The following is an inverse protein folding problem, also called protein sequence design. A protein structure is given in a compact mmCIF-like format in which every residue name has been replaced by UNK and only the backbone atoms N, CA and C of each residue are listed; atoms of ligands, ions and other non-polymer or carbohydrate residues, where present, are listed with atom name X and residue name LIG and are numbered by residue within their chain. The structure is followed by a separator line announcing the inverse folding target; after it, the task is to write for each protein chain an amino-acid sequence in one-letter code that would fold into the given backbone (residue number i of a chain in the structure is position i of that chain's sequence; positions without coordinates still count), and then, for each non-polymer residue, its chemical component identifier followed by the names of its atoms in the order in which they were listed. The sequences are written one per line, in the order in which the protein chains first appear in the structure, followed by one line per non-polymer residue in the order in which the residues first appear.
data_IF_102874232071
#
_entry.id   IF_102874232071
#
_cell.length_a   1.000
_cell.length_b   1.000
_cell.length_c   1.000
_cell.angle_alpha   90.00
_cell.angle_beta   90.00
_cell.angle_gamma   90.00
#
_symmetry.space_group_name_H-M   'P 1'
#
loop_
_entity.id
_entity.type
_entity.pdbx_description
1 polymer ?
#
# COMPACT_ATOMS: atom_id res chain seq x y z
N UNK A 1 -15.35 0.41 -12.77
CA UNK A 1 -14.74 0.52 -12.26
C UNK A 1 -14.31 -0.27 -11.11
N UNK A 2 -13.22 -0.64 -10.76
CA UNK A 2 -13.02 -1.54 -10.28
C UNK A 2 -12.26 -1.17 -8.65
N UNK A 3 -12.19 -1.65 -7.66
CA UNK A 3 -11.25 -0.96 -7.02
C UNK A 3 -9.52 -1.39 -6.93
N UNK A 4 -8.69 -0.66 -6.58
CA UNK A 4 -7.37 -1.10 -6.80
C UNK A 4 -6.67 -2.07 -6.23
N UNK A 5 -6.01 -3.10 -6.73
CA UNK A 5 -5.39 -3.93 -5.45
C UNK A 5 -3.95 -3.06 -5.25
N UNK A 6 -4.16 -3.03 -3.78
CA UNK A 6 -3.45 -2.35 -2.96
C UNK A 6 -1.84 -2.88 -3.00
N UNK A 7 -0.72 -2.03 -2.64
CA UNK A 7 0.54 -2.16 -2.76
C UNK A 7 1.09 -2.81 -1.06
N UNK A 8 1.59 -3.40 -0.99
CA UNK A 8 2.02 -4.23 0.51
C UNK A 8 3.52 -3.23 1.05
N UNK A 9 3.03 -3.43 2.81
CA UNK A 9 3.85 -2.75 3.23
C UNK A 9 4.23 -3.53 4.86
N UNK A 10 5.82 -3.64 4.62
CA UNK A 10 5.66 -4.15 6.12
C UNK A 10 6.50 -3.52 7.07
N UNK A 11 5.97 -3.25 8.13
CA UNK A 11 5.68 -2.06 9.29
C UNK A 11 5.79 -2.73 10.19
N UNK A 12 7.14 -2.47 11.13
CA UNK A 12 6.62 -3.08 12.53
C UNK A 12 6.60 -4.88 13.08
N UNK A 13 6.97 -5.66 11.86
CA UNK A 13 7.01 -6.98 11.89
C UNK A 13 5.67 -7.33 11.11
N UNK A 14 4.62 -6.43 10.25
CA UNK A 14 3.81 -6.85 10.33
C UNK A 14 3.36 -6.58 8.57
N UNK A 15 2.58 -7.32 7.55
CA UNK A 15 2.06 -7.12 6.53
C UNK A 15 1.07 -6.66 5.73
N UNK A 16 0.72 -5.21 5.61
CA UNK A 16 -0.24 -4.39 5.63
C UNK A 16 -0.85 -4.06 4.26
N UNK A 17 -2.10 -3.66 4.10
CA UNK A 17 -2.08 -3.19 2.82
C UNK A 17 -2.10 -1.47 2.91
N UNK A 18 -1.03 -1.10 1.72
CA UNK A 18 -0.96 0.26 1.49
C UNK A 18 -1.62 0.90 0.51
N UNK A 19 -2.52 1.89 0.81
CA UNK A 19 -2.87 2.22 -0.37
C UNK A 19 -2.57 3.73 -1.10
N UNK A 20 -1.34 3.54 -1.35
CA UNK A 20 -0.40 4.62 -1.98
C UNK A 20 0.85 3.90 -3.07
N UNK A 21 1.11 4.73 -3.75
CA UNK A 21 1.72 4.33 -4.88
C UNK A 21 3.21 5.57 -4.92
N UNK A 22 3.94 4.95 -4.10
CA UNK A 22 5.05 6.00 -4.34
C UNK A 22 5.86 5.83 -5.51
N UNK A 23 5.99 4.53 -5.87
CA UNK A 23 6.44 4.44 -7.44
C UNK A 23 5.72 5.74 -8.26
N UNK A 24 4.58 5.59 -8.00
CA UNK A 24 3.91 6.68 -9.33
C UNK A 24 4.71 7.73 -9.44
N UNK A 25 4.94 8.12 -7.73
CA UNK A 25 5.63 10.16 -7.92
C UNK A 25 6.71 10.07 -8.77
N UNK A 26 7.54 8.76 -8.26
CA UNK A 26 9.09 8.50 -9.08
C UNK A 26 9.19 8.78 -10.22
N UNK A 27 8.06 7.81 -11.35
CA UNK A 27 7.30 8.07 -12.63
C UNK A 27 7.58 9.74 -13.15
N UNK A 28 6.49 10.20 -12.44
CA UNK A 28 5.50 11.48 -12.87
C UNK A 28 6.73 12.48 -12.31
N UNK A 29 8.33 12.25 -11.32
CA UNK A 29 9.36 12.90 -11.66
C UNK A 29 10.04 12.68 -12.85
N UNK A 30 9.81 12.14 -13.74
CA UNK A 30 10.91 11.66 -15.33
C UNK A 30 10.97 10.41 -14.73
N UNK A 31 11.01 9.48 -13.67
CA UNK A 31 12.21 8.23 -13.82
C UNK A 31 11.49 7.52 -14.65
N UNK A 32 12.48 6.55 -14.86
CA UNK A 32 11.87 5.66 -16.27
C UNK A 32 11.39 4.78 -15.41
N UNK A 33 10.33 4.70 -16.36
CA UNK A 33 8.86 3.29 -16.56
C UNK A 33 8.98 2.34 -17.28
N UNK A 34 8.75 1.45 -16.82
CA UNK A 34 9.08 0.01 -17.89
C UNK A 34 7.22 -0.11 -18.50
N UNK A 35 7.20 -0.95 -19.57
CA UNK A 35 5.97 -1.10 -20.13
C UNK A 35 5.67 -2.23 -19.49
N UNK A 36 4.48 -2.22 -18.79
CA UNK A 36 3.79 -3.00 -18.09
C UNK A 36 2.67 -3.65 -18.92
N UNK A 37 2.42 -4.59 -18.87
CA UNK A 37 1.33 -5.66 -19.70
C UNK A 37 -0.34 -4.89 -18.61
N UNK A 38 -1.23 -4.88 -19.63
CA UNK A 38 -2.35 -4.32 -19.13
C UNK A 38 -3.25 -5.78 -18.86
N UNK A 39 -3.13 -6.16 -17.63
CA UNK A 39 -3.85 -7.77 -17.42
C UNK A 39 -5.11 -7.60 -16.66
N UNK A 40 -5.92 -6.30 -16.17
CA UNK A 40 -6.40 -6.59 -15.51
C UNK A 40 -7.26 -4.94 -15.22
N UNK A 41 -8.46 -4.89 -14.20
CA UNK A 41 -8.77 -4.14 -14.22
C UNK A 41 -8.90 -3.03 -12.76
N UNK A 42 -8.18 -4.30 -11.99
CA UNK A 42 -7.75 -4.20 -10.45
C UNK A 42 -6.85 -3.90 -10.31
N UNK A 43 -5.79 -3.05 -11.59
CA UNK A 43 -4.18 -3.10 -11.41
C UNK A 43 -3.82 -2.45 -12.94
N UNK A 44 -4.54 -1.39 -12.57
CA UNK A 44 -4.16 0.02 -13.90
C UNK A 44 -3.04 -0.18 -13.74
N UNK A 45 -2.31 0.61 -12.95
CA UNK A 45 -0.71 0.66 -12.82
C UNK A 45 0.26 -0.21 -13.17
N UNK A 46 -0.27 -1.85 -13.58
CA UNK A 46 0.36 -2.65 -13.81
C UNK A 46 1.61 -3.28 -12.98
N UNK A 47 1.65 -3.09 -11.93
CA UNK A 47 2.60 -3.06 -11.10
C UNK A 47 2.05 -3.18 -9.69
N UNK A 48 2.94 -4.41 -8.47
CA UNK A 48 2.67 -4.29 -7.37
C UNK A 48 3.71 -4.36 -6.45
N UNK A 49 4.34 -3.00 -5.42
CA UNK A 49 5.62 -2.75 -5.22
C UNK A 49 4.90 -3.54 -3.66
N UNK A 50 6.26 -3.90 -2.83
CA UNK A 50 6.31 -4.52 -1.96
C UNK A 50 7.59 -3.37 -0.85
N UNK A 51 6.85 -2.54 0.00
CA UNK A 51 7.75 -1.82 0.80
C UNK A 51 8.14 -2.22 2.10
N UNK A 52 9.47 -1.83 2.68
CA UNK A 52 9.79 -2.32 4.19
C UNK A 52 9.89 -0.67 4.58
N UNK A 53 9.51 -0.72 5.99
CA UNK A 53 10.00 0.52 6.81
C UNK A 53 11.20 0.12 7.86
N UNK A 54 12.24 0.34 7.71
CA UNK A 54 13.45 0.47 8.13
C UNK A 54 14.07 1.23 8.84
N UNK A 55 14.21 1.09 10.39
CA UNK A 55 14.70 2.75 10.94
C UNK A 55 14.32 3.99 10.28
N UNK A 56 12.66 4.01 10.34
CA UNK A 56 12.08 5.47 10.07
C UNK A 56 12.44 5.72 8.32
N UNK A 57 12.69 4.70 7.73
CA UNK A 57 13.05 4.85 6.16
C UNK A 57 12.08 3.25 4.81
N UNK A 58 11.43 4.10 4.14
CA UNK A 58 11.03 3.80 3.54
C UNK A 58 11.49 3.06 2.44
N UNK A 59 11.59 1.51 2.06
CA UNK A 59 12.51 0.87 0.84
C UNK A 59 11.51 0.47 0.10
N UNK A 60 11.87 -0.10 -0.82
CA UNK A 60 11.26 -0.73 -1.97
C UNK A 60 12.11 -1.99 -1.86
N UNK A 61 11.71 -3.05 -1.78
CA UNK A 61 12.18 -4.55 -1.47
C UNK A 61 12.15 -5.30 -2.53
N UNK A 62 10.56 -5.39 -3.20
CA UNK A 62 9.99 -6.21 -4.37
C UNK A 62 9.24 -5.29 -4.91
N UNK A 63 9.13 -5.55 -6.69
CA UNK A 63 7.95 -5.22 -7.63
C UNK A 63 7.65 -6.36 -8.41
N UNK A 64 6.72 -6.70 -8.05
CA UNK A 64 5.90 -7.32 -9.36
C UNK A 64 5.41 -6.97 -10.57
N UNK A 65 5.17 -7.39 -11.64
CA UNK A 65 4.08 -6.93 -12.53
C UNK A 65 5.16 -7.22 -13.97
N UNK A 66 4.24 -8.06 -15.30
CA UNK A 66 4.00 -8.40 -16.10
C UNK A 66 4.75 -7.28 -17.53
N UNK A 67 5.78 -7.63 -17.78
CA UNK A 67 6.15 -6.61 -18.86
C UNK A 67 5.95 -6.65 -20.05
N UNK A 68 5.82 -5.93 -20.62
CA UNK A 68 5.37 -5.74 -22.34
C UNK A 68 6.45 -6.78 -22.89
N UNK A 69 6.30 -7.40 -24.21
CA UNK A 69 7.09 -8.30 -24.70
C UNK A 69 7.71 -9.27 -23.76
N UNK A 70 7.45 -9.93 -22.64
CA UNK A 70 7.68 -10.96 -21.83
C UNK A 70 8.62 -10.40 -20.68
N UNK A 71 8.42 -11.66 -19.60
CA UNK A 71 9.00 -11.39 -18.48
C UNK A 71 8.49 -10.68 -17.35
N UNK A 72 9.05 -11.11 -16.14
CA UNK A 72 8.24 -10.07 -14.99
C UNK A 72 9.55 -9.17 -14.18
N UNK A 73 8.57 -8.06 -14.14
CA UNK A 73 9.58 -6.68 -13.72
C UNK A 73 10.17 -7.42 -12.11
N UNK A 74 10.99 -6.29 -11.50
CA UNK A 74 11.86 -6.70 -10.76
C UNK A 74 12.59 -5.53 -10.07
N UNK A 75 12.83 -5.42 -8.91
CA UNK A 75 13.36 -3.95 -8.75
C UNK A 75 14.44 -3.16 -9.87
N UNK A 76 15.47 -3.97 -10.18
CA UNK A 76 16.01 -4.34 -10.80
C UNK A 76 16.23 -3.61 -12.19
N UNK A 77 14.69 -4.00 -12.36
CA UNK A 77 14.39 -3.62 -13.63
C UNK A 77 14.10 -1.82 -13.41
N UNK A 78 13.82 -1.23 -12.53
CA UNK A 78 13.63 0.16 -12.75
C UNK A 78 15.02 0.67 -11.94
N UNK A 79 15.54 0.17 -10.74
CA UNK A 79 17.09 0.51 -10.06
C UNK A 79 17.66 -0.47 -10.32
N UNK A 80 18.81 -1.01 -11.65
CA UNK A 80 19.42 -1.77 -11.74
C UNK A 80 20.63 -1.70 -10.70
N UNK A 81 20.98 -0.59 -10.22
CA UNK A 81 22.03 -0.60 -8.92
C UNK A 81 21.92 -1.03 -8.08
N UNK A 82 20.19 -1.18 -7.83
CA UNK A 82 19.89 -1.89 -6.16
C UNK A 82 19.08 -2.78 -6.26
N UNK A 83 19.74 -3.77 -6.61
CA UNK A 83 18.29 -5.14 -7.21
C UNK A 83 17.68 -5.49 -6.05
N UNK A 84 18.77 -5.39 -4.46
CA UNK A 84 17.96 -6.30 -3.65
C UNK A 84 16.76 -4.80 -2.59
N UNK A 85 17.32 -3.68 -2.71
CA UNK A 85 16.41 -2.88 -2.44
C UNK A 85 16.97 -1.29 -2.50
N UNK A 86 16.00 -0.45 -2.72
CA UNK A 86 15.81 0.99 -2.72
C UNK A 86 15.63 1.96 -1.84
N UNK A 87 16.30 2.49 -1.45
CA UNK A 87 15.62 4.15 -0.50
C UNK A 87 14.60 4.98 -1.26
N UNK A 88 13.56 4.83 -1.02
CA UNK A 88 12.70 5.80 -1.55
C UNK A 88 12.57 7.94 -1.16
N UNK A 89 14.14 7.80 -1.61
CA UNK A 89 14.23 9.10 -0.70
C UNK A 89 13.31 10.30 -1.82
N UNK A 90 13.11 10.25 -2.81
CA UNK A 90 12.09 10.56 -4.08
C UNK A 90 10.59 10.63 -3.57
N UNK A 91 10.48 10.12 -2.33
CA UNK A 91 8.63 10.39 -1.79
C UNK A 91 8.41 11.19 -0.66
N UNK A 92 7.73 12.17 -0.73
CA UNK A 92 7.34 12.87 0.16
C UNK A 92 5.96 12.84 0.16
N UNK A 93 5.25 12.54 1.02
CA UNK A 93 3.35 12.73 0.86
C UNK A 93 3.21 11.28 2.28
N UNK A 94 1.86 11.21 2.06
CA UNK A 94 1.21 10.39 3.30
C UNK A 94 0.68 9.25 2.27
N UNK A 95 1.54 7.99 3.61
CA UNK A 95 0.94 6.87 3.03
C UNK A 95 -0.50 6.30 3.85
N UNK A 96 -1.23 5.83 3.48
CA UNK A 96 -2.75 5.46 4.21
C UNK A 96 -2.85 3.80 4.24
N UNK A 97 -3.01 3.66 5.48
CA UNK A 97 -2.73 2.37 5.68
C UNK A 97 -4.39 1.91 6.66
N UNK A 98 -5.22 1.17 5.37
CA UNK A 98 -6.41 0.99 6.28
C UNK A 98 -6.83 -0.06 7.08
N UNK A 99 -7.37 0.40 8.60
CA UNK A 99 -7.60 -0.87 9.03
C UNK A 99 -8.48 -1.24 9.60
N UNK A 100 -8.67 -2.72 10.42
CA UNK A 100 -10.15 -3.12 11.03
C UNK A 100 -10.59 -3.61 9.75
N UNK A 101 -12.22 -3.14 10.00
CA UNK A 101 -13.35 -3.68 9.50
C UNK A 101 -13.82 -3.07 8.03
N UNK A 102 -14.41 -3.34 7.02
CA UNK A 102 -14.85 -2.40 5.82
C UNK A 102 -15.96 -1.98 6.31
N UNK A 103 -16.61 -0.14 5.92
CA UNK A 103 -17.14 -0.06 6.49
C UNK A 103 -18.18 0.12 4.89
N UNK A 104 -17.28 0.72 4.21
CA UNK A 104 -18.19 1.10 2.80
C UNK A 104 -17.31 0.65 1.52
N UNK A 105 -17.49 0.06 0.81
CA UNK A 105 -16.77 -0.31 -0.41
C UNK A 105 -17.26 0.30 -1.70
N UNK A 106 -16.07 0.74 -2.22
CA UNK A 106 -16.17 1.72 -2.65
C UNK A 106 -15.18 1.11 -4.32
N UNK A 107 -15.79 0.93 -5.56
CA UNK A 107 -15.16 0.30 -6.63
C UNK A 107 -14.35 1.11 -7.24
N UNK A 108 -13.79 1.97 -6.90
CA UNK A 108 -12.95 2.77 -7.77
C UNK A 108 -11.86 3.03 -6.55
N UNK A 109 -10.63 3.08 -7.19
CA UNK A 109 -8.95 3.56 -6.72
C UNK A 109 -8.99 2.84 -5.72
N UNK A 110 -8.77 3.37 -4.57
CA UNK A 110 -8.51 2.94 -3.34
C UNK A 110 -9.69 3.59 -1.97
N UNK A 111 -10.75 3.92 -2.46
CA UNK A 111 -11.94 4.74 -2.02
C UNK A 111 -12.64 4.05 -1.13
N UNK A 112 -12.80 2.56 -0.72
CA UNK A 112 -13.31 2.18 0.52
C UNK A 112 -12.86 2.73 1.72
N UNK A 113 -13.88 2.07 2.28
CA UNK A 113 -13.74 2.66 3.71
C UNK A 113 -13.91 1.76 4.82
N UNK A 114 -12.50 1.65 5.31
CA UNK A 114 -12.55 1.11 6.72
C UNK A 114 -12.43 1.33 7.99
N UNK A 115 -12.80 0.79 9.28
CA UNK A 115 -12.72 1.52 10.17
C UNK A 115 -11.49 2.42 11.11
N UNK A 116 -10.56 2.16 10.43
CA UNK A 116 -9.35 3.24 10.81
C UNK A 116 -8.55 3.64 9.56
N UNK A 117 -7.76 4.72 9.76
CA UNK A 117 -6.63 4.81 8.78
C UNK A 117 -5.76 4.98 9.42
N UNK A 118 -4.34 4.01 9.46
CA UNK A 118 -2.93 4.75 10.04
C UNK A 118 -2.36 5.61 8.84
N UNK A 119 -2.37 6.84 8.82
CA UNK A 119 -1.56 7.55 8.23
C UNK A 119 0.30 7.84 8.42
N UNK A 120 0.90 7.50 7.94
CA UNK A 120 2.64 7.73 8.07
C UNK A 120 2.88 9.09 6.91
N UNK A 121 3.15 10.08 7.75
CA UNK A 121 4.01 11.30 6.82
C UNK A 121 5.26 10.79 6.90
N UNK A 122 5.56 10.90 5.28
CA UNK A 122 7.02 10.64 4.59
C UNK A 122 7.54 11.86 4.38
N UNK A 123 9.05 12.30 4.54
CA UNK A 123 9.54 13.50 3.87
C UNK A 123 10.57 12.59 3.35
N UNK A 124 11.07 12.82 1.84
CA UNK A 124 12.31 12.15 1.22
C UNK A 124 12.24 11.00 1.88
N UNK A 125 11.35 9.82 1.78
CA UNK A 125 11.32 8.81 2.37
C UNK A 125 11.76 7.99 4.21
N UNK A 126 11.66 9.63 4.41
CA UNK A 126 11.80 9.14 5.66
C UNK A 126 10.39 9.60 6.92
N UNK A 127 9.93 8.72 7.50
CA UNK A 127 8.59 8.98 8.72
C UNK A 127 8.79 10.39 9.50
N UNK A 128 7.72 11.31 9.21
CA UNK A 128 7.96 12.20 10.00
C UNK A 128 7.15 12.20 11.22
N UNK A 129 6.27 11.66 10.96
CA UNK A 129 4.94 11.20 12.09
C UNK A 129 3.76 10.28 11.71
N UNK A 130 3.16 9.99 12.94
CA UNK A 130 2.19 8.56 12.10
C UNK A 130 1.21 9.47 13.46
N UNK A 131 -0.06 9.13 12.26
CA UNK A 131 -1.24 9.62 12.89
C UNK A 131 -2.64 8.73 12.46
N UNK A 132 -3.68 8.46 13.22
CA UNK A 132 -4.76 7.83 13.50
C UNK A 132 -6.13 8.02 13.25
N UNK A 133 -6.82 7.60 11.91
CA UNK A 133 -8.19 8.36 11.69
C UNK A 133 -9.24 7.42 12.00
N UNK A 134 -10.33 7.34 12.84
CA UNK A 134 -10.93 6.74 13.62
C UNK A 134 -12.48 6.83 12.38
N UNK A 135 -12.62 6.30 11.16
CA UNK A 135 -14.01 6.40 10.61
C UNK A 135 -14.86 5.91 11.19
N UNK A 136 -14.97 5.24 12.08
CA UNK A 136 -16.74 4.43 12.77
C UNK A 136 -16.30 2.86 13.03
N UNK A 137 -17.06 1.96 13.07
CA UNK A 137 -17.35 1.00 13.69
C UNK A 137 -18.15 0.03 12.56
N UNK A 138 -17.78 -1.02 12.46
CA UNK A 138 -18.70 -2.03 11.60
C UNK A 138 -19.94 -2.42 12.77
N UNK A 139 -20.71 -2.77 12.98
CA UNK A 139 -22.09 -2.44 14.03
C UNK A 139 -21.78 -4.36 14.13
N UNK A 140 -21.56 -4.66 14.83
CA UNK A 140 -21.69 -6.71 15.43
C UNK A 140 -21.25 -7.00 14.15
N UNK A 141 -21.64 -7.98 13.19
CA UNK A 141 -20.75 -8.50 12.70
C UNK A 141 -21.76 -8.24 11.28
N UNK A 142 -22.41 -7.03 11.30
CA UNK A 142 -23.10 -6.60 9.82
C UNK A 142 -22.57 -6.02 8.79
N UNK A 143 -21.05 -5.98 8.93
CA UNK A 143 -19.79 -5.85 7.38
C UNK A 143 -20.09 -6.15 6.58
N UNK A 144 -19.68 -5.86 5.77
CA UNK A 144 -20.36 -7.08 4.49
C UNK A 144 -18.93 -7.91 4.50
N UNK A 145 -18.68 -8.85 5.06
CA UNK A 145 -17.81 -10.11 4.95
C UNK A 145 -17.09 -10.13 4.35
N UNK A 146 -17.76 -10.38 2.68
CA UNK A 146 -17.23 -11.11 1.92
C UNK A 146 -16.20 -9.90 1.45
N UNK A 147 -16.04 -8.84 1.63
CA UNK A 147 -15.23 -7.37 0.54
C UNK A 147 -13.99 -7.53 1.61
N UNK A 148 -14.19 -7.48 3.16
CA UNK A 148 -13.41 -7.34 4.12
C UNK A 148 -11.90 -8.18 3.95
N UNK A 149 -11.95 -8.57 2.80
CA UNK A 149 -10.65 -9.68 2.80
C UNK A 149 -10.06 -8.99 2.69
N UNK A 150 -8.98 -7.95 1.90
CA UNK A 150 -8.62 -7.42 1.52
C UNK A 150 -7.69 -7.25 2.64
N UNK A 151 -7.60 -6.78 2.82
CA UNK A 151 -6.44 -5.93 3.34
C UNK A 151 -6.88 -6.04 4.85
N UNK A 152 -7.87 -7.06 4.94
CA UNK A 152 -7.70 -6.73 6.22
C UNK A 152 -6.60 -7.75 6.89
N UNK A 153 -6.65 -7.65 7.42
CA UNK A 153 -5.78 -7.75 7.49
C UNK A 153 -5.49 -7.63 8.36
N UNK A 154 -5.25 -7.51 9.03
CA UNK A 154 -5.07 -7.73 10.20
C UNK A 154 -4.90 -7.65 11.48
N UNK A 155 -5.27 -7.96 12.05
CA UNK A 155 -5.02 -7.48 12.57
C UNK A 155 -5.47 -8.21 13.57
N UNK A 156 -5.28 -8.12 13.86
CA UNK A 156 -5.45 -8.53 14.83
C UNK A 156 -6.36 -8.12 15.76
N UNK A 157 -6.33 -7.88 15.71
CA UNK A 157 -7.43 -7.67 16.37
C UNK A 157 -7.34 -7.89 17.41
N UNK A 158 -7.35 -7.24 17.56
CA UNK A 158 -7.25 -6.70 18.49
C UNK A 158 -6.62 -6.63 19.00
N UNK A 159 -7.10 -6.63 19.06
CA UNK A 159 -6.91 -6.01 20.02
C UNK A 159 -6.38 -5.40 19.89
N UNK A 160 -6.43 -5.33 19.33
CA UNK A 160 -6.59 -4.54 19.26
C UNK A 160 -6.28 -3.86 19.40
N UNK A 161 -6.81 -4.01 19.86
CA UNK A 161 -6.87 -3.34 19.54
C UNK A 161 -7.37 -2.59 19.99
N UNK A 162 -7.22 -2.89 20.34
CA UNK A 162 -7.09 -2.17 21.20
C UNK A 162 -6.90 -1.71 21.06
N UNK A 163 -7.23 -1.73 20.73
CA UNK A 163 -6.94 -0.90 20.58
C UNK A 163 -6.64 0.24 20.72
N UNK A 164 -6.12 -0.35 20.58
CA UNK A 164 -6.07 0.44 20.54
C UNK A 164 -6.27 1.24 20.30
N UNK A 165 -5.77 1.30 20.29
CA UNK A 165 -5.76 2.10 20.01
C UNK A 165 -5.89 3.04 20.43
N UNK A 166 -5.69 3.09 20.70
CA UNK A 166 -5.28 4.00 20.58
C UNK A 166 -5.83 4.38 20.70
#
# INVERSE_FOLDING_TARGET
MTAQISERLIYEGQQLSMCTNPLGDYFAMGGDRPRFEDNCTALWRGYVGTWEIVDGRLYLIELRGDLEGGGEASVATIFPDYPDRVFAHWYSGTIRIPQGKLLNYVHMGYGSTYERDLFLEIEKGVIKNTRVRHNGHAEGDGGPEGYGIGGMTVFPRGKQAEGDAP
#
